data_IF_968685263097
#
_entry.id   IF_968685263097
#
_cell.length_a   1.000
_cell.length_b   1.000
_cell.length_c   1.000
_cell.angle_alpha   90.00
_cell.angle_beta   90.00
_cell.angle_gamma   90.00
#
_symmetry.space_group_name_H-M   'P 1'
#
loop_
_entity.id
_entity.type
_entity.pdbx_description
1 polymer ?
#
# COMPACT_ATOMS: atom_id res chain seq x y z
N UNK A 1 11.89 -13.50 -26.39
CA UNK A 1 12.03 -11.88 -26.51
C UNK A 1 11.12 -11.13 -27.17
N UNK A 2 10.26 -10.34 -26.20
CA UNK A 2 9.43 -9.20 -26.83
C UNK A 2 9.52 -7.94 -25.61
N UNK A 3 10.33 -7.30 -25.46
CA UNK A 3 10.06 -5.37 -25.95
C UNK A 3 9.39 -5.14 -25.00
N UNK A 4 9.27 -4.03 -24.23
CA UNK A 4 7.91 -3.22 -23.94
C UNK A 4 8.15 -3.07 -22.45
N UNK A 5 9.09 -2.60 -21.62
CA UNK A 5 8.76 -2.35 -20.15
C UNK A 5 7.93 -1.54 -19.96
N UNK A 6 6.48 -1.15 -19.89
CA UNK A 6 5.42 -0.15 -19.64
C UNK A 6 5.54 -1.33 -18.08
N UNK A 7 6.27 -0.98 -17.15
CA UNK A 7 5.86 -0.90 -15.56
C UNK A 7 4.71 -0.36 -15.11
N UNK A 8 3.47 -0.87 -15.54
CA UNK A 8 2.20 -0.26 -14.93
C UNK A 8 1.92 0.20 -13.32
N UNK A 9 0.90 1.16 -13.55
CA UNK A 9 1.35 1.87 -12.00
C UNK A 9 0.78 0.66 -10.75
N UNK A 10 -0.08 -0.14 -11.34
CA UNK A 10 -0.34 -1.60 -10.92
C UNK A 10 0.70 -2.10 -10.36
N UNK A 11 1.27 -2.92 -11.46
CA UNK A 11 2.31 -3.09 -10.74
C UNK A 11 3.87 -2.74 -9.76
N UNK A 12 3.94 -0.98 -10.04
CA UNK A 12 4.54 -0.36 -9.41
C UNK A 12 4.38 -0.59 -7.79
N UNK A 13 3.02 -0.07 -7.68
CA UNK A 13 1.84 -0.56 -6.04
C UNK A 13 2.44 -2.04 -6.13
N UNK A 14 1.70 -3.09 -6.44
CA UNK A 14 2.63 -4.12 -6.11
C UNK A 14 3.92 -4.41 -5.41
N UNK A 15 5.09 -3.88 -6.17
CA UNK A 15 6.42 -3.89 -5.44
C UNK A 15 6.41 -2.82 -4.42
N UNK A 16 5.89 -1.72 -3.88
CA UNK A 16 5.60 -1.25 -3.37
C UNK A 16 5.30 -1.96 -2.17
N UNK A 17 4.30 -2.62 -2.32
CA UNK A 17 3.32 -3.24 -1.12
C UNK A 17 4.46 -4.60 -0.49
N UNK A 18 4.64 -5.02 -1.23
CA UNK A 18 5.54 -6.20 -0.89
C UNK A 18 7.21 -6.02 -0.25
N UNK A 19 7.67 -4.30 -0.77
CA UNK A 19 8.56 -3.94 -0.27
C UNK A 19 8.31 -3.40 1.08
N UNK A 20 6.82 -2.58 1.64
CA UNK A 20 6.66 -2.09 2.53
C UNK A 20 6.68 -2.96 3.75
N UNK A 21 5.74 -4.25 3.10
CA UNK A 21 5.38 -5.92 3.86
C UNK A 21 6.72 -6.15 4.48
N UNK A 22 8.11 -6.37 3.40
CA UNK A 22 9.11 -6.42 3.99
C UNK A 22 10.26 -5.61 5.19
N UNK A 23 9.59 -4.40 5.24
CA UNK A 23 10.65 -3.26 5.87
C UNK A 23 9.54 -3.29 7.07
N UNK A 24 8.23 -3.77 6.93
CA UNK A 24 7.83 -4.31 8.74
C UNK A 24 8.29 -4.86 9.30
N UNK A 25 7.98 -6.24 8.72
CA UNK A 25 8.11 -7.45 8.86
C UNK A 25 9.69 -7.67 9.90
N UNK A 26 10.47 -6.94 9.02
CA UNK A 26 11.84 -6.73 9.53
C UNK A 26 12.03 -5.72 10.54
N UNK A 27 11.07 -5.03 11.08
CA UNK A 27 10.93 -3.86 12.32
C UNK A 27 11.80 -3.19 11.49
N UNK A 28 11.84 -2.51 10.55
CA UNK A 28 12.40 -0.98 9.77
C UNK A 28 11.44 -0.17 9.85
N UNK A 29 10.67 0.12 10.95
CA UNK A 29 9.21 0.63 11.07
C UNK A 29 9.85 1.86 10.46
N UNK A 30 10.62 3.10 10.66
CA UNK A 30 10.85 3.92 9.70
C UNK A 30 10.88 4.25 8.49
N UNK A 31 11.55 3.13 7.88
CA UNK A 31 11.61 3.01 6.49
C UNK A 31 10.09 2.54 5.73
N UNK A 32 8.79 1.53 6.84
CA UNK A 32 7.74 1.11 6.09
C UNK A 32 6.94 2.73 6.59
N UNK A 33 7.78 3.61 7.24
CA UNK A 33 6.71 4.84 7.19
C UNK A 33 6.79 5.61 6.14
N UNK A 34 8.04 5.63 5.63
CA UNK A 34 8.22 6.46 4.13
C UNK A 34 7.50 5.93 2.91
N UNK A 35 7.81 4.42 3.34
CA UNK A 35 6.50 3.86 2.00
C UNK A 35 5.19 4.49 2.11
N UNK A 36 4.63 4.11 2.83
CA UNK A 36 3.40 4.40 3.48
C UNK A 36 3.27 5.94 3.45
N UNK A 37 3.91 6.82 3.81
CA UNK A 37 3.80 8.20 3.40
C UNK A 37 3.67 8.63 2.01
N UNK A 38 4.81 8.10 0.72
CA UNK A 38 4.53 8.21 -0.20
C UNK A 38 3.36 7.57 -1.00
N UNK A 39 2.67 6.09 -0.35
CA UNK A 39 1.47 5.82 -0.98
C UNK A 39 0.74 6.60 -0.79
N UNK A 40 0.65 7.63 0.31
CA UNK A 40 -0.87 8.59 1.00
C UNK A 40 -0.32 9.48 -0.14
N UNK A 41 0.77 10.02 -0.29
CA UNK A 41 1.05 11.50 -1.16
C UNK A 41 0.36 10.84 -3.29
N UNK A 42 0.52 9.88 -2.76
CA UNK A 42 0.01 9.52 -4.47
C UNK A 42 -1.30 8.80 -4.27
N UNK A 43 -2.03 8.84 -3.20
CA UNK A 43 -3.18 8.76 -3.25
C UNK A 43 -3.71 10.17 -2.88
N UNK A 44 -3.79 11.09 -2.35
CA UNK A 44 -3.78 12.26 -2.47
C UNK A 44 -3.57 13.06 -3.70
N UNK A 45 -2.25 12.78 -3.95
CA UNK A 45 -1.92 13.71 -5.43
C UNK A 45 -2.16 13.25 -6.61
N UNK A 46 -2.38 12.09 -6.74
CA UNK A 46 -2.26 11.07 -8.20
C UNK A 46 -3.67 11.11 -9.00
N UNK A 47 -3.81 10.75 -10.06
CA UNK A 47 -5.04 10.77 -11.13
C UNK A 47 -5.75 9.49 -10.02
N UNK A 48 -7.03 9.29 -11.46
CA UNK A 48 -8.08 8.36 -10.48
C UNK A 48 -7.48 6.87 -10.54
N UNK A 49 -6.41 6.72 -11.62
CA UNK A 49 -5.93 5.02 -12.09
C UNK A 49 -4.85 5.09 -10.89
N UNK A 50 -4.16 6.10 -10.40
CA UNK A 50 -3.36 6.07 -9.41
C UNK A 50 -3.85 5.90 -8.36
N UNK A 51 -4.69 5.92 -7.80
CA UNK A 51 -5.48 6.20 -6.87
C UNK A 51 -6.40 5.04 -6.43
N UNK A 52 -6.72 4.29 -7.63
CA UNK A 52 -7.02 2.90 -7.36
C UNK A 52 -6.03 2.30 -7.26
N UNK A 53 -4.98 2.41 -7.53
CA UNK A 53 -3.97 1.20 -7.91
C UNK A 53 -3.63 1.49 -5.95
N UNK A 54 -3.43 2.49 -6.25
CA UNK A 54 -3.47 2.65 -4.52
C UNK A 54 -4.03 1.55 -3.33
N UNK A 55 -5.45 2.05 -3.61
CA UNK A 55 -6.21 1.15 -2.75
C UNK A 55 -6.46 -0.02 -3.15
N UNK A 56 -6.70 -0.15 -4.56
CA UNK A 56 -6.90 -1.27 -4.60
C UNK A 56 -5.83 -2.63 -4.94
N UNK A 57 -4.42 -2.35 -4.99
CA UNK A 57 -3.32 -2.77 -5.18
C UNK A 57 -2.10 -2.75 -3.63
N UNK A 58 -2.03 -1.53 -3.55
CA UNK A 58 -0.82 -1.47 -2.50
C UNK A 58 -1.99 -1.73 -1.27
N UNK A 59 -2.52 -0.70 -0.89
CA UNK A 59 -3.43 -1.03 0.57
C UNK A 59 -4.12 -2.12 1.24
N UNK A 60 -4.96 -2.90 -0.08
CA UNK A 60 -5.12 -4.36 0.30
C UNK A 60 -4.08 -5.44 0.13
N UNK A 61 -3.32 -5.30 -0.41
CA UNK A 61 -2.38 -6.23 -0.47
C UNK A 61 -1.40 -6.14 1.00
N UNK A 62 -1.08 -4.80 1.51
CA UNK A 62 -0.26 -4.37 2.86
C UNK A 62 -0.98 -4.84 3.90
N UNK A 63 -2.47 -4.58 3.78
CA UNK A 63 -3.10 -5.12 5.02
C UNK A 63 -3.64 -6.63 5.37
N UNK A 64 -3.70 -7.38 4.24
CA UNK A 64 -3.53 -8.51 4.22
C UNK A 64 -2.59 -9.39 4.77
N UNK A 65 -1.47 -9.13 3.69
CA UNK A 65 -0.25 -9.70 5.11
C UNK A 65 -0.33 -9.35 6.55
N UNK A 66 -0.29 -7.99 6.96
CA UNK A 66 0.06 -7.48 7.99
C UNK A 66 -1.30 -8.24 8.99
N UNK A 67 -2.45 -8.44 8.84
CA UNK A 67 -3.16 -9.03 9.03
C UNK A 67 -2.66 -10.29 9.72
N UNK A 68 -2.35 -11.26 8.77
CA UNK A 68 -1.83 -12.76 8.80
C UNK A 68 -0.78 -12.45 10.06
N UNK A 69 0.01 -11.43 9.57
CA UNK A 69 1.28 -11.34 10.15
C UNK A 69 0.60 -11.03 11.97
N UNK A 70 -0.94 -10.85 12.18
CA UNK A 70 -1.02 -10.47 13.72
C UNK A 70 -0.61 -8.69 13.84
N UNK A 71 -0.04 -8.14 12.65
CA UNK A 71 0.29 -6.64 13.21
C UNK A 71 -1.04 -5.64 12.86
N UNK A 72 -0.53 -4.89 13.77
CA UNK A 72 -1.89 -3.55 14.38
C UNK A 72 -1.88 -2.22 13.11
N UNK A 73 -2.63 -2.93 12.09
CA UNK A 73 -2.36 -2.03 10.39
C UNK A 73 -2.75 -0.83 10.71
N UNK A 74 -3.93 -0.67 11.69
CA UNK A 74 -4.61 0.48 11.60
C UNK A 74 -3.81 1.52 12.41
N UNK A 75 -2.69 1.10 13.42
CA UNK A 75 -1.52 2.13 13.84
C UNK A 75 -0.50 2.43 13.24
N UNK A 76 -0.34 1.44 11.83
CA UNK A 76 0.49 1.62 10.85
C UNK A 76 0.62 2.93 9.89
N UNK A 77 -0.63 2.79 9.69
CA UNK A 77 -1.43 3.46 8.28
C UNK A 77 -1.50 4.97 8.78
N UNK A 78 -1.06 5.79 7.57
CA UNK A 78 -1.41 7.44 7.61
C UNK A 78 -2.65 7.52 7.37
N UNK A 79 -3.34 8.86 8.13
CA UNK A 79 -4.30 9.20 8.35
C UNK A 79 -5.64 9.07 6.92
N UNK A 80 -5.04 9.28 5.66
CA UNK A 80 -6.04 8.62 4.65
C UNK A 80 -6.13 7.99 4.13
N UNK A 81 -4.84 6.47 4.63
CA UNK A 81 -5.57 5.43 3.46
C UNK A 81 -5.69 4.54 5.33
N UNK A 82 -5.82 4.90 6.26
CA UNK A 82 -6.54 4.41 7.15
C UNK A 82 -8.40 4.60 7.16
N UNK A 83 -8.65 5.34 6.50
CA UNK A 83 -10.14 5.67 6.23
C UNK A 83 -10.68 4.92 4.94
N UNK A 84 -9.45 4.75 4.19
CA UNK A 84 -9.64 3.75 2.98
C UNK A 84 -9.79 2.26 3.60
N UNK A 85 -8.47 2.08 4.46
CA UNK A 85 -8.86 0.36 4.77
C UNK A 85 -10.05 0.62 5.87
N UNK A 86 -10.48 0.94 6.64
CA UNK A 86 -11.24 1.16 7.37
C UNK A 86 -12.70 0.85 6.53
N UNK A 87 -13.14 1.96 5.44
CA UNK A 87 -13.94 1.25 4.20
C UNK A 87 -14.18 0.21 3.45
N UNK A 88 -12.94 -0.12 3.48
CA UNK A 88 -12.67 -1.69 2.55
C UNK A 88 -13.34 -2.74 3.47
N UNK A 89 -12.67 -3.06 4.71
CA UNK A 89 -13.07 -3.74 5.93
C UNK A 89 -14.57 -3.49 6.30
N UNK A 90 -15.12 -2.72 6.26
CA UNK A 90 -16.91 -2.35 6.59
C UNK A 90 -17.74 -2.34 5.26
N UNK A 91 -17.61 -3.31 3.97
CA UNK A 91 -18.06 -3.10 2.95
C UNK A 91 -18.69 -4.86 2.84
N UNK A 92 -18.47 -5.23 3.74
CA UNK A 92 -19.36 -6.31 4.03
C UNK A 92 -20.25 -6.44 4.83
#
# INVERSE_FOLDING_TARGET
MKTGNYSSIYNRMQRMAELTVTMVLAGKIARACKCLDAAEKLFLSGSYQTRNAVINVFLYDLSSILELHHCNVKMLLPASLQKEYIKQNNAF
#
